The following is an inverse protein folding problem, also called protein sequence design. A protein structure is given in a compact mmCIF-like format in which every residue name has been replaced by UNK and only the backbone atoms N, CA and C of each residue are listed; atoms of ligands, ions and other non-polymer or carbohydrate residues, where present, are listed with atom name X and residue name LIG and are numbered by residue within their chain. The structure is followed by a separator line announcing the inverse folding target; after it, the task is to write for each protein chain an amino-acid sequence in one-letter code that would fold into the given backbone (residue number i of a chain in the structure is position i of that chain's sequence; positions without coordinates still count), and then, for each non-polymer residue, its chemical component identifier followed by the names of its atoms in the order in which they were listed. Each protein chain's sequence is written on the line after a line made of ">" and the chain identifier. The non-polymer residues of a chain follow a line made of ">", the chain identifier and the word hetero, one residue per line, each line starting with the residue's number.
data_IF_411063217758
#
_entry.id   IF_411063217758
#
_cell.length_a   1.000
_cell.length_b   1.000
_cell.length_c   1.000
_cell.angle_alpha   90.00
_cell.angle_beta   90.00
_cell.angle_gamma   90.00
#
_symmetry.space_group_name_H-M   'P 1'
#
loop_
_entity.id
_entity.type
_entity.pdbx_description
1 polymer ?
#
# COMPACT_ATOMS: atom_id res chain seq x y z
N UNK A 1 -3.20 16.23 -1.74
CA UNK A 1 -2.54 15.13 -2.38
C UNK A 1 -1.44 15.34 -1.59
N UNK A 2 -0.96 14.48 -1.23
CA UNK A 2 -0.12 14.92 -0.13
C UNK A 2 1.49 14.75 -0.33
N UNK A 3 2.28 15.70 -0.21
CA UNK A 3 3.89 16.15 -0.51
C UNK A 3 4.92 14.62 -0.33
N UNK A 4 4.34 13.79 -0.01
CA UNK A 4 5.33 12.52 -0.11
C UNK A 4 5.64 12.24 -1.40
N UNK A 5 4.96 12.14 -2.35
CA UNK A 5 5.18 11.65 -3.98
C UNK A 5 6.76 12.14 -4.77
N UNK A 6 6.82 13.31 -4.24
CA UNK A 6 8.05 14.22 -4.73
C UNK A 6 9.14 13.80 -4.64
N UNK A 7 9.60 13.79 -2.99
CA UNK A 7 10.48 13.55 -2.89
C UNK A 7 10.87 11.72 -2.83
N UNK A 8 10.35 11.07 -2.65
CA UNK A 8 10.39 9.60 -3.58
C UNK A 8 10.90 8.87 -4.90
N UNK A 9 10.27 10.05 -5.80
CA UNK A 9 10.60 10.04 -7.34
C UNK A 9 12.35 9.93 -7.35
N UNK A 10 12.84 10.60 -6.69
CA UNK A 10 13.92 10.59 -6.55
C UNK A 10 15.11 9.96 -5.92
N UNK A 11 14.63 9.29 -4.61
CA UNK A 11 15.00 8.01 -4.27
C UNK A 11 14.17 6.94 -5.03
N UNK A 12 13.51 6.56 -5.79
CA UNK A 12 13.01 5.08 -6.12
C UNK A 12 13.56 5.31 -7.70
N UNK A 13 13.39 4.33 -8.60
CA UNK A 13 13.77 4.09 -9.59
C UNK A 13 12.49 3.61 -10.49
N UNK A 14 11.88 2.40 -9.26
CA UNK A 14 10.90 1.70 -9.72
C UNK A 14 9.95 1.47 -8.13
N UNK A 15 9.02 1.75 -8.35
CA UNK A 15 8.01 0.90 -7.60
C UNK A 15 6.41 0.47 -7.50
N UNK A 16 6.10 -0.71 -7.85
CA UNK A 16 4.79 -1.78 -7.88
C UNK A 16 4.28 -2.00 -6.54
N UNK A 17 3.13 -1.68 -6.93
CA UNK A 17 2.00 -1.84 -5.99
C UNK A 17 0.89 -2.79 -6.46
N UNK A 18 0.67 -3.98 -6.31
CA UNK A 18 0.10 -5.46 -6.31
C UNK A 18 -1.14 -5.17 -5.35
N UNK A 19 -2.11 -5.08 -6.17
CA UNK A 19 -3.54 -6.27 -5.17
C UNK A 19 -3.86 -7.65 -5.51
N UNK A 20 -3.80 -8.58 -4.62
CA UNK A 20 -4.68 -9.75 -5.46
C UNK A 20 -5.76 -9.78 -3.95
N UNK A 21 -7.25 -9.97 -5.06
CA UNK A 21 -7.98 -10.67 -4.40
C UNK A 21 -8.92 -11.68 -4.81
N UNK A 22 -8.84 -12.39 -3.73
CA UNK A 22 -9.73 -13.99 -3.90
C UNK A 22 -10.95 -13.99 -2.97
N UNK A 23 -12.20 -15.07 -3.33
CA UNK A 23 -12.92 -14.86 -2.90
C UNK A 23 -12.73 -15.74 -2.20
N UNK A 24 -13.11 -16.18 -1.02
CA UNK A 24 -13.55 -16.33 0.40
C UNK A 24 -14.84 -16.52 0.79
N UNK A 25 -15.90 -17.50 0.30
CA UNK A 25 -17.24 -17.59 0.49
C UNK A 25 -17.50 -16.09 0.19
N UNK A 26 -19.15 -15.44 0.77
CA UNK A 26 -19.70 -14.30 0.85
C UNK A 26 -18.25 -13.12 0.78
N UNK A 27 -17.14 -13.25 1.43
CA UNK A 27 -16.07 -12.24 1.67
C UNK A 27 -15.00 -12.18 0.18
N UNK A 28 -14.21 -11.17 0.47
CA UNK A 28 -13.04 -11.46 -0.65
C UNK A 28 -12.04 -11.21 0.80
N UNK A 29 -11.01 -12.08 0.60
CA UNK A 29 -9.72 -11.94 0.97
C UNK A 29 -8.45 -11.15 0.03
N UNK A 30 -8.06 -9.88 0.49
CA UNK A 30 -6.63 -8.94 -0.58
C UNK A 30 -5.64 -9.14 0.15
N UNK A 31 -4.80 -9.47 -1.01
CA UNK A 31 -3.77 -9.26 -0.12
C UNK A 31 -2.93 -8.23 -1.15
N UNK A 32 -2.17 -7.28 -0.47
CA UNK A 32 -1.20 -6.15 -1.16
C UNK A 32 0.00 -6.52 -0.80
N UNK A 33 0.80 -6.41 -2.30
CA UNK A 33 2.51 -6.48 -2.13
C UNK A 33 2.96 -5.08 -2.51
N UNK A 34 3.72 -4.64 -2.09
CA UNK A 34 4.59 -3.57 -2.49
C UNK A 34 6.49 -4.02 -2.66
N UNK A 35 6.56 -3.73 -3.65
CA UNK A 35 7.98 -3.66 -4.22
C UNK A 35 8.76 -2.76 -4.67
N UNK A 36 10.08 -2.53 -4.08
CA UNK A 36 10.57 -0.83 -5.01
C UNK A 36 12.16 -1.37 -5.31
N UNK A 37 12.80 -0.53 -5.99
CA UNK A 37 13.85 -0.43 -6.82
C UNK A 37 14.58 0.35 -6.48
N UNK A 38 15.26 1.17 -5.55
CA UNK A 38 16.14 1.94 -4.94
C UNK A 38 17.20 2.12 -6.15
N UNK A 39 17.10 3.86 -6.44
CA UNK A 39 18.37 4.14 -7.30
C UNK A 39 19.59 4.03 -7.07
N UNK A 40 19.74 3.82 -5.83
CA UNK A 40 20.93 3.95 -4.74
C UNK A 40 20.90 3.03 -3.77
N UNK A 41 22.23 2.24 -3.64
CA UNK A 41 22.04 1.46 -2.25
C UNK A 41 22.26 3.01 -1.36
N UNK A 42 22.70 3.96 -1.38
CA UNK A 42 22.63 4.82 -0.49
C UNK A 42 21.74 4.99 0.31
N UNK A 43 20.12 5.38 -0.50
CA UNK A 43 19.09 5.44 -0.32
C UNK A 43 18.33 4.14 0.20
N UNK A 44 18.75 3.41 0.39
CA UNK A 44 17.75 1.85 0.32
C UNK A 44 17.43 1.99 1.77
N UNK A 45 18.27 2.39 2.30
CA UNK A 45 18.04 2.09 3.88
C UNK A 45 16.57 2.99 4.35
N UNK A 46 17.40 4.49 3.85
CA UNK A 46 15.36 5.59 4.13
C UNK A 46 14.38 5.21 3.47
N UNK A 47 14.82 4.16 2.18
CA UNK A 47 13.67 3.74 1.78
C UNK A 47 12.91 2.93 2.30
N UNK A 48 13.56 1.47 3.35
CA UNK A 48 13.36 0.51 4.11
C UNK A 48 12.60 1.44 4.78
N UNK A 49 13.10 2.22 5.45
CA UNK A 49 12.08 2.82 7.10
C UNK A 49 11.19 3.66 6.46
N UNK A 50 11.29 4.25 5.60
CA UNK A 50 9.62 4.80 4.91
C UNK A 50 8.62 3.80 4.67
N UNK A 51 8.78 2.43 4.10
CA UNK A 51 8.35 1.52 3.78
C UNK A 51 7.30 1.24 5.08
N UNK A 52 8.28 0.95 6.01
CA UNK A 52 8.16 0.25 7.04
C UNK A 52 7.28 0.93 7.93
N UNK A 53 7.35 2.13 8.37
CA UNK A 53 7.41 3.18 9.02
C UNK A 53 5.48 3.69 8.56
N UNK A 54 5.89 4.43 7.50
CA UNK A 54 4.65 5.06 6.59
C UNK A 54 3.91 4.55 6.29
N UNK A 55 4.32 3.77 4.82
CA UNK A 55 3.98 3.33 3.87
C UNK A 55 3.01 2.01 4.34
N UNK A 56 3.05 1.30 4.94
CA UNK A 56 2.67 -0.03 5.44
C UNK A 56 1.52 0.38 6.29
N UNK A 57 1.88 1.25 6.82
CA UNK A 57 0.57 1.68 8.06
C UNK A 57 -0.58 2.38 7.55
N UNK A 58 -0.14 3.44 6.18
CA UNK A 58 -1.20 4.13 5.71
C UNK A 58 -1.85 3.28 5.07
N UNK A 59 -1.46 1.92 4.26
CA UNK A 59 -1.97 1.34 3.39
C UNK A 59 -2.66 0.50 4.45
N UNK A 60 -2.68 0.10 5.98
CA UNK A 60 -3.24 -0.59 6.38
C UNK A 60 -4.18 -0.01 7.01
N UNK A 61 -4.58 1.18 7.15
CA UNK A 61 -5.37 2.36 7.49
C UNK A 61 -6.23 2.23 5.95
N UNK A 62 -5.83 2.62 5.00
CA UNK A 62 -6.37 2.24 4.07
C UNK A 62 -7.69 1.31 3.10
N UNK A 63 -6.43 0.15 3.56
CA UNK A 63 -7.68 -1.03 3.46
C UNK A 63 -8.68 -1.41 4.73
N UNK A 64 -8.69 -0.89 5.96
CA UNK A 64 -9.24 -1.11 6.73
C UNK A 64 -10.68 0.02 6.38
N UNK A 65 -10.61 1.00 6.12
CA UNK A 65 -11.42 2.37 6.09
C UNK A 65 -12.42 1.44 4.66
N UNK A 66 -11.88 0.95 3.55
CA UNK A 66 -12.40 0.34 2.48
C UNK A 66 -13.04 -0.95 3.01
N UNK A 67 -12.74 -1.77 3.87
CA UNK A 67 -13.00 -2.18 4.67
C UNK A 67 -14.65 -2.57 5.32
N UNK A 68 -14.58 -1.55 5.94
CA UNK A 68 -15.55 -0.77 6.89
C UNK A 68 -16.72 -0.13 5.63
N UNK A 69 -16.08 0.63 4.90
CA UNK A 69 -17.08 1.27 3.99
C UNK A 69 -17.90 0.12 2.99
N UNK A 70 -17.33 -0.50 2.51
CA UNK A 70 -18.05 -2.34 2.05
C UNK A 70 -18.84 -2.78 2.79
N UNK A 71 -18.72 -2.89 4.20
CA UNK A 71 -19.25 -3.88 5.27
C UNK A 71 -20.71 -2.82 5.63
N UNK A 72 -20.45 -1.38 5.24
CA UNK A 72 -21.52 -0.60 5.43
C UNK A 72 -22.66 -0.82 4.14
N UNK A 73 -22.49 -0.95 3.15
CA UNK A 73 -22.71 -0.79 1.81
C UNK A 73 -23.81 -2.11 1.85
N UNK A 74 -25.12 -1.37 1.38
CA UNK A 74 -26.65 -2.01 1.50
C UNK A 74 -26.60 -3.33 1.07
N UNK A 75 -25.68 -3.47 -0.76
CA UNK A 75 -25.32 -4.74 -1.64
C UNK A 75 -24.49 -5.58 -0.98
N UNK A 76 -23.45 -5.17 0.42
CA UNK A 76 -22.66 -6.25 1.11
C UNK A 76 -23.79 -7.57 1.23
N UNK A 77 -24.48 -7.92 1.15
CA UNK A 77 -25.53 -8.69 1.97
C UNK A 77 -26.44 -10.01 1.21
#
# INVERSE_FOLDING_TARGET
>A
MTDFTADLKDMVDLAVAQFLFRPVGPRTEIKWYYNFRAKSEEVLPQLQDFVENVWEDWMKSYLNDTKEALDKDAFSK
#
